data_IF_606566211850
#
_entry.id   IF_606566211850
#
_cell.length_a   1.000
_cell.length_b   1.000
_cell.length_c   1.000
_cell.angle_alpha   90.00
_cell.angle_beta   90.00
_cell.angle_gamma   90.00
#
_symmetry.space_group_name_H-M   'P 1'
#
loop_
_entity.id
_entity.type
_entity.pdbx_description
1 polymer ?
#
# COMPACT_ATOMS: atom_id res chain seq x y z
N UNK A 1 23.65 -1.87 -4.63
CA UNK A 1 23.39 -2.41 -4.92
C UNK A 1 22.71 -2.59 -5.78
N UNK A 2 22.97 -2.96 -6.15
CA UNK A 2 22.36 -3.26 -6.63
C UNK A 2 21.74 -4.08 -7.27
N UNK A 3 22.06 -4.86 -7.20
CA UNK A 3 21.50 -6.21 -7.79
C UNK A 3 20.03 -5.96 -7.55
N UNK A 4 19.24 -5.62 -8.03
CA UNK A 4 18.32 -5.63 -7.66
C UNK A 4 16.88 -5.82 -8.33
N UNK A 5 16.23 -7.15 -7.81
CA UNK A 5 15.16 -7.66 -8.90
C UNK A 5 13.94 -7.27 -8.74
N UNK A 6 13.46 -7.08 -9.88
CA UNK A 6 12.09 -6.30 -9.98
C UNK A 6 11.20 -7.09 -10.26
N UNK A 7 9.65 -7.30 -10.41
CA UNK A 7 8.87 -7.64 -10.70
C UNK A 7 8.00 -6.70 -11.36
N UNK A 8 7.57 -7.58 -12.83
CA UNK A 8 6.73 -6.88 -13.28
C UNK A 8 5.58 -7.80 -14.08
N UNK A 9 4.42 -7.28 -13.85
CA UNK A 9 3.37 -8.13 -13.48
C UNK A 9 2.15 -7.00 -14.81
N UNK A 10 1.44 -8.08 -15.46
CA UNK A 10 0.26 -7.18 -16.10
C UNK A 10 -1.19 -7.12 -15.48
N UNK A 11 -1.31 -6.33 -14.96
CA UNK A 11 -2.81 -6.30 -14.28
C UNK A 11 -3.81 -5.83 -15.17
N UNK A 12 -4.99 -6.37 -14.51
CA UNK A 12 -5.99 -5.44 -15.08
C UNK A 12 -7.02 -4.33 -14.05
N UNK A 13 -8.09 -3.49 -14.26
CA UNK A 13 -7.85 -2.62 -13.49
C UNK A 13 -9.08 -3.38 -12.17
N UNK A 14 -9.84 -3.87 -11.65
CA UNK A 14 -10.18 -4.28 -11.05
C UNK A 14 -8.84 -5.65 -10.06
N UNK A 15 -8.26 -5.72 -10.71
CA UNK A 15 -7.10 -6.15 -9.93
C UNK A 15 -5.84 -5.43 -9.27
N UNK A 16 -5.94 -4.20 -10.13
CA UNK A 16 -5.68 -2.96 -9.42
C UNK A 16 -5.89 -2.44 -8.11
N UNK A 17 -7.18 -2.35 -8.68
CA UNK A 17 -7.72 -1.76 -7.39
C UNK A 17 -8.05 -2.56 -6.08
N UNK A 18 -8.08 -3.99 -6.53
CA UNK A 18 -8.14 -4.92 -5.18
C UNK A 18 -6.93 -5.03 -4.24
N UNK A 19 -5.52 -4.62 -5.22
CA UNK A 19 -4.01 -4.71 -4.99
C UNK A 19 -4.45 -3.72 -3.67
N UNK A 20 -4.81 -2.18 -4.35
CA UNK A 20 -4.44 -0.97 -3.39
C UNK A 20 -5.75 -0.57 -2.71
N UNK A 21 -6.60 -1.47 -2.24
CA UNK A 21 -7.17 -1.53 -1.25
C UNK A 21 -6.85 -2.74 -0.36
N UNK A 22 -6.31 -3.64 -0.74
CA UNK A 22 -5.26 -4.12 0.01
C UNK A 22 -4.48 -3.24 0.82
N UNK A 23 -3.31 -2.81 0.33
CA UNK A 23 -2.38 -2.50 0.81
C UNK A 23 -3.32 -0.85 1.59
N UNK A 24 -4.64 -0.28 1.32
CA UNK A 24 -5.08 0.93 2.37
C UNK A 24 -5.37 0.05 3.62
N UNK A 25 -5.48 -0.71 3.78
CA UNK A 25 -6.05 -1.97 4.76
C UNK A 25 -5.02 -2.18 5.43
N UNK A 26 -3.97 -2.82 4.75
CA UNK A 26 -2.70 -2.90 5.76
C UNK A 26 -2.14 -1.49 6.54
N UNK A 27 -2.11 -0.52 5.30
CA UNK A 27 -2.14 0.62 6.34
C UNK A 27 -2.65 0.87 7.32
N UNK A 28 -3.57 0.81 7.29
CA UNK A 28 -4.56 0.89 8.51
C UNK A 28 -4.81 0.31 10.12
N UNK A 29 -3.97 -1.10 9.31
CA UNK A 29 -4.14 -1.68 10.79
C UNK A 29 -2.52 -1.60 11.40
N UNK A 30 -1.67 -1.35 10.44
CA UNK A 30 -0.22 -0.71 11.03
C UNK A 30 -0.01 0.64 11.75
N UNK A 31 -0.91 0.62 11.38
CA UNK A 31 -1.06 2.40 12.24
C UNK A 31 -2.12 2.02 13.27
N UNK A 32 -3.02 1.47 13.46
CA UNK A 32 -3.10 1.38 14.83
C UNK A 32 -1.55 0.33 15.48
N UNK A 33 -1.49 -0.55 15.43
CA UNK A 33 -0.31 -0.91 15.62
C UNK A 33 0.51 -0.48 16.35
N UNK A 34 0.89 0.93 15.54
CA UNK A 34 2.17 1.61 15.67
C UNK A 34 1.66 2.35 16.81
N UNK A 35 -0.04 3.27 17.16
CA UNK A 35 -0.10 4.13 18.06
C UNK A 35 -0.83 3.08 19.39
N UNK A 36 -1.16 2.17 19.66
CA UNK A 36 -1.91 1.58 20.38
C UNK A 36 -0.90 0.17 21.22
N UNK A 37 -0.41 -0.21 20.43
CA UNK A 37 0.43 -1.69 21.03
C UNK A 37 1.08 -1.19 22.63
N UNK A 38 0.88 -2.02 23.22
CA UNK A 38 2.02 -1.71 24.49
C UNK A 38 3.42 -1.95 24.30
N UNK A 39 3.96 -3.21 23.50
CA UNK A 39 5.01 -3.28 23.11
C UNK A 39 5.71 -2.46 21.74
N UNK A 40 6.60 -1.50 22.84
CA UNK A 40 7.78 -0.70 21.80
C UNK A 40 8.38 -1.12 20.41
N UNK A 41 8.43 -2.39 20.71
CA UNK A 41 9.49 -3.02 19.36
C UNK A 41 7.91 -2.78 18.50
N UNK A 42 6.75 -3.94 19.03
CA UNK A 42 5.76 -3.96 17.47
C UNK A 42 5.76 -2.75 17.01
N UNK A 43 5.45 -1.85 17.60
CA UNK A 43 5.10 -0.21 17.61
C UNK A 43 5.87 0.03 16.49
N UNK A 44 7.16 0.15 17.01
CA UNK A 44 8.32 0.66 16.44
C UNK A 44 7.97 -0.01 14.46
N UNK A 45 8.34 -1.30 14.73
CA UNK A 45 8.31 -2.34 13.46
C UNK A 45 7.04 -1.72 12.59
N UNK A 46 5.87 -1.42 13.45
CA UNK A 46 4.53 -1.22 12.50
C UNK A 46 5.01 0.04 11.78
N UNK A 47 5.37 0.95 12.64
CA UNK A 47 5.74 2.28 12.28
C UNK A 47 6.38 2.20 10.93
N UNK A 48 7.43 1.66 11.12
CA UNK A 48 8.80 1.39 9.97
C UNK A 48 8.22 0.73 8.64
N UNK A 49 7.03 -0.16 8.83
CA UNK A 49 6.38 -1.25 7.90
C UNK A 49 5.63 0.28 7.19
N UNK A 50 5.31 1.01 8.11
CA UNK A 50 3.86 2.04 7.66
C UNK A 50 4.57 2.88 6.77
N UNK A 51 5.25 3.06 6.89
CA UNK A 51 6.26 4.39 5.86
C UNK A 51 6.76 3.48 4.82
N UNK A 52 6.89 2.70 4.72
CA UNK A 52 7.11 1.16 3.54
C UNK A 52 6.18 1.30 2.32
N UNK A 53 5.21 1.38 3.08
CA UNK A 53 3.85 0.92 2.32
C UNK A 53 3.27 2.12 2.30
N UNK A 54 3.16 2.90 2.46
CA UNK A 54 2.95 4.76 1.87
C UNK A 54 3.74 4.92 0.89
N UNK A 55 5.51 4.43 0.83
CA UNK A 55 5.90 4.85 -0.22
C UNK A 55 5.33 3.66 -1.66
N UNK A 56 5.14 2.46 -1.28
CA UNK A 56 4.80 1.64 -2.45
C UNK A 56 3.02 1.98 -2.72
N UNK A 57 2.45 2.69 -2.13
CA UNK A 57 1.28 2.90 -2.35
C UNK A 57 1.43 3.72 -3.10
N UNK A 58 2.24 4.87 -2.91
CA UNK A 58 1.86 6.19 -4.01
C UNK A 58 2.77 5.63 -5.10
N UNK A 59 3.80 5.27 -5.40
CA UNK A 59 4.50 4.46 -6.51
C UNK A 59 3.05 3.62 -7.37
N UNK A 60 2.33 3.04 -7.09
CA UNK A 60 1.51 2.22 -6.85
C UNK A 60 0.19 3.02 -7.73
N UNK A 61 -0.18 3.61 -6.79
CA UNK A 61 -1.56 4.50 -7.31
C UNK A 61 -0.95 5.60 -8.66
N UNK A 62 0.45 5.84 -8.64
CA UNK A 62 0.69 6.70 -9.93
C UNK A 62 0.50 6.34 -11.10
N UNK A 63 1.22 4.51 -10.99
CA UNK A 63 0.70 3.64 -12.20
C UNK A 63 -0.26 3.58 -12.56
N UNK A 64 -1.23 2.84 -11.52
CA UNK A 64 -2.60 2.32 -11.57
C UNK A 64 -3.39 3.76 -12.37
N UNK A 65 -3.24 4.97 -11.82
CA UNK A 65 -4.45 6.44 -12.36
C UNK A 65 -3.72 6.34 -13.50
N UNK A 66 -2.38 6.53 -13.95
CA UNK A 66 -1.78 6.22 -15.63
C UNK A 66 -2.52 5.65 -16.09
N UNK A 67 -2.30 4.47 -15.95
CA UNK A 67 -3.05 3.76 -17.03
C UNK A 67 -4.76 3.37 -17.03
N UNK A 68 -5.74 3.70 -15.58
CA UNK A 68 -7.28 3.31 -15.66
C UNK A 68 -7.61 4.58 -15.44
N UNK A 69 -6.94 5.78 -14.74
CA UNK A 69 -7.58 7.15 -14.83
C UNK A 69 -7.64 7.03 -12.86
N UNK A 70 -8.23 8.24 -12.73
CA UNK A 70 -7.77 9.04 -11.12
C UNK A 70 -9.18 8.03 -10.66
N UNK A 71 -10.36 7.41 -11.39
CA UNK A 71 -11.28 6.33 -10.01
C UNK A 71 -10.63 5.72 -9.96
N UNK A 72 -9.52 4.79 -10.52
CA UNK A 72 -9.00 3.62 -10.31
C UNK A 72 -9.16 3.56 -8.40
N UNK A 73 -8.89 4.56 -7.28
CA UNK A 73 -8.71 4.97 -5.98
C UNK A 73 -9.67 5.08 -5.27
N UNK A 74 -11.18 5.37 -6.04
CA UNK A 74 -12.12 5.95 -5.51
C UNK A 74 -13.10 4.33 -5.36
N UNK A 75 -12.91 3.43 -3.71
CA UNK A 75 -12.97 2.55 -3.36
C UNK A 75 -14.25 2.39 -2.97
N UNK A 76 -14.59 3.64 -2.77
CA UNK A 76 -15.78 3.27 -1.40
C UNK A 76 -17.16 3.49 -2.21
N UNK A 77 -17.31 3.05 -2.92
CA UNK A 77 -18.08 2.97 -2.99
C UNK A 77 -19.30 2.09 -2.38
N UNK A 78 -19.47 2.02 -1.66
CA UNK A 78 -20.14 1.16 -0.95
C UNK A 78 -20.64 1.58 -0.60
#
# INVERSE_FOLDING_TARGET
MTNKRELNVTLLDWEARYILESISKEMKRLKTVAEESDDENKASDAGNDYLEIAGLKERFEAEAKSVFGDQIVNFNNE
#
